data_IF_318270138885
#
_entry.id   IF_318270138885
#
_cell.length_a   1.000
_cell.length_b   1.000
_cell.length_c   1.000
_cell.angle_alpha   90.00
_cell.angle_beta   90.00
_cell.angle_gamma   90.00
#
_symmetry.space_group_name_H-M   'P 1'
#
loop_
_entity.id
_entity.type
_entity.pdbx_description
1 polymer ?
#
# COMPACT_ATOMS: atom_id res chain seq x y z
N UNK A 1 6.04 12.39 16.37
CA UNK A 1 5.91 13.26 15.08
C UNK A 1 4.31 12.89 13.98
N UNK A 2 3.30 13.74 14.38
CA UNK A 2 1.85 13.81 13.44
C UNK A 2 2.16 14.27 12.13
N UNK A 3 3.28 14.95 12.07
CA UNK A 3 3.47 15.80 10.66
C UNK A 3 3.58 15.02 9.82
N UNK A 4 3.91 13.47 9.69
CA UNK A 4 4.95 12.61 9.00
C UNK A 4 3.99 11.54 7.94
N UNK A 5 2.93 11.31 8.96
CA UNK A 5 1.64 10.84 8.61
C UNK A 5 0.88 11.37 7.50
N UNK A 6 0.19 12.39 7.68
CA UNK A 6 -0.87 13.18 7.53
C UNK A 6 0.15 13.46 6.40
N UNK A 7 0.87 14.07 5.80
CA UNK A 7 1.77 14.38 4.49
C UNK A 7 1.87 13.14 3.88
N UNK A 8 2.20 12.37 4.64
CA UNK A 8 2.57 10.78 3.41
C UNK A 8 1.00 10.79 3.09
N UNK A 9 0.13 10.85 3.85
CA UNK A 9 -1.55 10.18 3.27
C UNK A 9 -1.86 11.15 2.30
N UNK A 10 -1.87 12.37 2.60
CA UNK A 10 -2.11 13.48 1.64
C UNK A 10 -1.57 13.50 0.53
N UNK A 11 -0.02 13.10 0.34
CA UNK A 11 0.35 12.59 -1.14
C UNK A 11 -0.15 11.68 -2.00
N UNK A 12 0.13 10.81 -0.90
CA UNK A 12 -0.02 8.96 -1.48
C UNK A 12 -1.95 9.40 -2.29
N UNK A 13 -3.29 10.23 -1.50
CA UNK A 13 -3.73 10.64 -1.73
C UNK A 13 -3.84 11.00 -3.26
N UNK A 14 -3.28 12.14 -3.82
CA UNK A 14 -2.98 12.69 -4.76
C UNK A 14 -2.55 11.61 -6.15
N UNK A 15 -1.94 10.90 -6.04
CA UNK A 15 -1.55 9.56 -6.84
C UNK A 15 -2.94 8.84 -6.46
N UNK A 16 -3.43 8.63 -5.74
CA UNK A 16 -4.31 7.45 -5.95
C UNK A 16 -5.68 8.42 -7.10
N UNK A 17 -5.90 9.76 -6.44
CA UNK A 17 -6.97 10.58 -7.51
C UNK A 17 -6.51 10.55 -8.74
N UNK A 18 -4.81 11.17 -9.25
CA UNK A 18 -4.28 11.19 -10.38
C UNK A 18 -3.28 10.02 -10.19
N UNK A 19 -3.78 8.95 -11.02
CA UNK A 19 -2.21 7.78 -11.19
C UNK A 19 -1.32 8.04 -11.90
N UNK A 20 -0.29 7.97 -11.60
CA UNK A 20 0.99 8.61 -12.44
C UNK A 20 0.99 8.08 -13.57
N UNK A 21 1.46 8.38 -14.52
CA UNK A 21 1.85 7.87 -15.58
C UNK A 21 3.62 7.08 -15.32
N UNK A 22 3.75 5.93 -16.42
CA UNK A 22 5.06 5.16 -16.31
C UNK A 22 5.94 5.91 -16.34
N UNK A 23 6.36 7.11 -16.38
CA UNK A 23 7.68 8.00 -15.78
C UNK A 23 7.88 8.07 -14.76
N UNK A 24 6.48 8.09 -13.81
CA UNK A 24 6.57 8.58 -12.76
C UNK A 24 6.53 7.65 -11.29
N UNK A 25 6.28 6.46 -11.91
CA UNK A 25 6.57 5.16 -10.78
C UNK A 25 7.72 4.39 -10.31
N UNK A 26 8.84 5.06 -10.86
CA UNK A 26 9.74 5.31 -9.63
C UNK A 26 9.53 6.18 -8.55
N UNK A 27 9.11 6.86 -8.88
CA UNK A 27 9.16 7.73 -7.64
C UNK A 27 7.58 7.62 -6.99
N UNK A 28 6.70 6.89 -7.63
CA UNK A 28 5.68 6.66 -6.30
C UNK A 28 5.96 5.31 -5.86
N UNK A 29 6.81 4.58 -6.51
CA UNK A 29 7.69 3.14 -6.19
C UNK A 29 8.39 3.37 -4.55
N UNK A 30 9.29 4.40 -4.90
CA UNK A 30 10.11 4.59 -3.57
C UNK A 30 9.52 5.41 -2.25
N UNK A 31 8.17 6.48 -2.76
CA UNK A 31 7.49 6.93 -1.77
C UNK A 31 6.63 5.76 -1.13
N UNK A 32 6.10 4.44 -1.79
CA UNK A 32 5.61 3.64 -1.01
C UNK A 32 7.05 2.33 -0.37
N UNK A 33 7.70 2.16 -0.91
CA UNK A 33 8.80 2.14 0.13
C UNK A 33 9.02 2.15 1.64
N UNK A 34 9.39 4.12 1.15
CA UNK A 34 9.25 5.14 2.26
C UNK A 34 8.19 4.62 3.02
N UNK A 35 6.87 4.30 2.72
CA UNK A 35 5.81 3.98 3.70
C UNK A 35 5.82 2.94 4.43
N UNK A 36 6.18 1.73 3.71
CA UNK A 36 6.17 0.62 4.00
C UNK A 36 7.53 0.34 4.95
N UNK A 37 8.28 0.99 4.91
CA UNK A 37 9.71 1.02 6.14
C UNK A 37 8.93 2.02 7.62
N UNK A 38 8.54 3.12 6.94
CA UNK A 38 7.62 4.01 8.33
C UNK A 38 6.37 2.95 8.82
N UNK A 39 5.67 2.06 8.30
CA UNK A 39 4.71 1.11 9.06
C UNK A 39 5.10 0.64 9.72
N UNK A 40 6.80 0.16 9.51
CA UNK A 40 7.64 -1.36 10.09
C UNK A 40 8.31 -0.83 11.49
N UNK A 41 8.91 0.59 11.26
CA UNK A 41 9.74 1.25 12.72
C UNK A 41 9.00 2.74 13.41
N UNK A 42 8.33 2.79 12.74
CA UNK A 42 7.44 3.80 13.19
C UNK A 42 6.36 3.50 14.49
N UNK A 43 6.23 4.25 15.87
CA UNK A 43 5.39 3.91 16.61
C UNK A 43 3.92 3.37 16.45
N UNK A 44 3.08 2.82 17.20
CA UNK A 44 1.91 2.21 17.16
C UNK A 44 0.82 3.31 16.97
N UNK A 45 0.89 4.31 17.52
CA UNK A 45 0.54 5.93 17.08
C UNK A 45 0.69 6.38 15.64
N UNK A 46 1.67 6.13 15.27
CA UNK A 46 1.82 6.55 13.64
C UNK A 46 0.92 5.32 12.71
N UNK A 47 0.96 4.70 13.38
CA UNK A 47 0.18 2.91 12.59
C UNK A 47 -1.38 2.88 12.62
N UNK A 48 -2.19 3.84 14.07
CA UNK A 48 -3.72 4.18 14.10
C UNK A 48 -3.72 5.54 13.27
N UNK A 49 -3.05 6.14 13.61
CA UNK A 49 -3.09 7.88 12.32
C UNK A 49 -3.37 7.60 11.14
N UNK A 50 -2.13 6.54 10.73
CA UNK A 50 -2.65 6.14 9.18
C UNK A 50 -4.45 5.13 9.44
N UNK A 51 -4.64 4.19 9.63
CA UNK A 51 -5.42 3.63 9.78
C UNK A 51 -6.87 4.98 9.94
N UNK A 52 -6.59 5.31 10.63
CA UNK A 52 -8.06 6.53 11.26
C UNK A 52 -7.84 7.61 9.83
N UNK A 53 -7.12 7.50 9.25
CA UNK A 53 -6.82 8.36 7.79
C UNK A 53 -7.51 7.68 6.49
N UNK A 54 -8.05 6.62 6.46
CA UNK A 54 -8.88 5.53 5.34
C UNK A 54 -7.14 5.09 4.76
N UNK A 55 -5.94 4.99 5.38
CA UNK A 55 -4.42 4.69 4.45
C UNK A 55 -4.68 3.22 4.04
N UNK A 56 -5.51 2.57 4.47
CA UNK A 56 -5.56 1.04 3.64
C UNK A 56 -6.32 0.80 2.71
N UNK A 57 -7.39 1.49 2.40
CA UNK A 57 -8.35 1.75 1.34
C UNK A 57 -7.56 3.02 0.32
N UNK A 58 -7.16 3.38 0.95
CA UNK A 58 -5.76 4.47 -0.60
C UNK A 58 -4.98 3.32 -0.91
N UNK A 59 -4.24 2.38 -0.15
CA UNK A 59 -3.07 1.35 -0.53
C UNK A 59 -3.69 0.52 -1.58
N UNK A 60 -5.41 0.09 -1.45
CA UNK A 60 -6.45 -0.88 -2.00
C UNK A 60 -6.56 0.12 -3.42
N UNK A 61 -6.95 1.69 -3.76
CA UNK A 61 -6.76 1.74 -4.61
C UNK A 61 -5.50 2.00 -5.07
N UNK A 62 -4.62 2.30 -4.95
CA UNK A 62 -3.43 2.27 -5.82
C UNK A 62 -2.68 1.01 -6.36
N UNK A 63 -3.20 -0.04 -5.38
CA UNK A 63 -2.84 -1.70 -6.21
C UNK A 63 -3.74 -1.53 -6.92
N UNK A 64 -5.16 -1.17 -7.03
CA UNK A 64 -6.06 -1.79 -8.19
C UNK A 64 -5.71 -1.04 -9.56
N UNK A 65 -5.00 0.42 -8.92
CA UNK A 65 -4.93 1.72 -10.34
C UNK A 65 -3.70 0.91 -10.97
N UNK A 66 -2.41 0.31 -10.13
CA UNK A 66 -1.40 -0.28 -10.70
C UNK A 66 -1.64 -1.56 -11.45
N UNK A 67 -2.80 -2.42 -10.57
CA UNK A 67 -3.32 -3.97 -11.69
C UNK A 67 -3.56 -3.57 -13.07
N UNK A 68 -4.50 -2.29 -13.04
CA UNK A 68 -4.92 -2.09 -14.42
C UNK A 68 -4.55 -1.42 -15.49
N UNK A 69 -3.17 -1.14 -15.28
CA UNK A 69 -1.99 -0.19 -15.91
C UNK A 69 -0.86 -1.88 -16.00
N UNK A 70 -0.84 -2.65 -15.32
CA UNK A 70 0.07 -3.57 -15.26
C UNK A 70 1.52 -2.55 -14.84
N UNK A 71 1.16 -2.14 -13.65
CA UNK A 71 2.23 -1.37 -13.28
C UNK A 71 2.56 -2.39 -12.13
N UNK A 72 3.65 -3.50 -12.34
CA UNK A 72 4.25 -4.41 -11.69
C UNK A 72 5.28 -3.58 -10.33
N UNK A 73 5.90 -2.44 -11.00
CA UNK A 73 6.79 -1.77 -10.12
C UNK A 73 6.40 -1.46 -9.15
N UNK A 74 5.09 -0.46 -9.13
CA UNK A 74 4.73 0.18 -7.92
C UNK A 74 3.59 -1.06 -7.13
N UNK A 75 3.60 -1.89 -7.73
CA UNK A 75 2.47 -3.10 -6.97
C UNK A 75 3.36 -4.11 -6.35
N UNK A 76 5.04 -4.08 -6.08
CA UNK A 76 5.31 -5.01 -5.46
C UNK A 76 5.23 -4.11 -3.98
N UNK A 77 6.14 -2.76 -3.94
CA UNK A 77 6.11 -2.06 -2.37
C UNK A 77 4.58 -2.02 -1.82
N UNK A 78 3.47 -1.70 -3.49
CA UNK A 78 2.28 -1.58 -2.04
C UNK A 78 2.14 -2.92 -1.59
N UNK A 79 2.27 -4.23 -2.08
CA UNK A 79 2.37 -5.18 -1.24
C UNK A 79 3.27 -5.92 -0.41
N UNK A 80 4.66 -4.65 -0.32
CA UNK A 80 5.42 -4.75 0.48
C UNK A 80 4.93 -4.24 2.46
N UNK A 81 4.07 -3.12 1.77
CA UNK A 81 3.05 -2.41 2.92
C UNK A 81 1.89 -3.13 3.38
N UNK A 82 1.10 -3.70 2.92
CA UNK A 82 0.50 -4.66 3.18
C UNK A 82 0.69 -5.76 4.01
N UNK A 83 1.86 -6.34 3.92
CA UNK A 83 2.79 -7.09 4.59
C UNK A 83 2.65 -6.82 5.81
N UNK A 84 3.64 -5.73 6.03
CA UNK A 84 3.81 -4.73 6.95
C UNK A 84 2.63 -4.82 8.25
N UNK A 85 1.53 -4.10 7.40
CA UNK A 85 0.47 -3.82 8.34
C UNK A 85 -0.49 -4.90 8.52
N UNK A 86 -0.36 -5.87 7.83
CA UNK A 86 -1.11 -7.41 8.35
C UNK A 86 -0.11 -8.17 9.70
N UNK A 87 1.44 -7.46 9.59
CA UNK A 87 2.04 -7.98 10.99
C UNK A 87 1.14 -7.76 12.62
N UNK A 88 0.56 -5.99 12.39
CA UNK A 88 -0.43 -5.61 13.21
C UNK A 88 -1.66 -6.27 13.47
N UNK A 89 -1.84 -6.61 15.00
CA UNK A 89 -3.29 -7.30 15.10
C UNK A 89 -4.27 -6.63 14.76
N UNK A 90 -3.90 -5.36 15.00
CA UNK A 90 -5.02 -4.31 14.66
C UNK A 90 -5.71 -3.58 13.22
N UNK A 91 -4.76 -3.73 12.43
CA UNK A 91 -5.00 -3.88 11.16
C UNK A 91 -5.10 -4.67 10.27
N UNK A 92 -4.45 -6.10 10.66
CA UNK A 92 -4.83 -7.21 10.77
C UNK A 92 -6.33 -7.73 10.20
N UNK A 93 -7.14 -7.15 11.73
CA UNK A 93 -8.51 -7.25 11.76
C UNK A 93 -9.32 -6.35 10.77
N UNK A 94 -8.90 -4.92 10.74
CA UNK A 94 -9.32 -4.51 9.25
C UNK A 94 -9.17 -5.05 8.17
N UNK A 95 -7.95 -5.68 7.81
CA UNK A 95 -8.24 -5.44 6.51
C UNK A 95 -8.48 -7.50 6.40
N UNK A 96 -8.75 -8.27 7.12
CA UNK A 96 -9.67 -9.24 7.31
C UNK A 96 -11.19 -9.24 6.99
N UNK A 97 -11.52 -8.23 7.74
CA UNK A 97 -12.86 -7.85 7.82
C UNK A 97 -13.32 -6.88 6.89
N UNK A 98 -12.53 -6.51 5.61
CA UNK A 98 -12.65 -5.59 4.63
C UNK A 98 -12.69 -6.74 3.11
N UNK A 99 -14.03 -7.39 2.71
CA UNK A 99 -13.32 -8.28 1.69
C UNK A 99 -13.25 -7.52 0.01
N UNK A 100 -13.16 -6.56 -0.15
CA UNK A 100 -12.34 -5.68 -0.98
C UNK A 100 -11.34 -5.55 -0.83
N UNK A 101 -10.42 -5.47 0.38
CA UNK A 101 -9.10 -5.68 0.81
C UNK A 101 -8.88 -7.08 0.15
N UNK A 102 -9.33 -8.29 0.81
CA UNK A 102 -8.19 -9.45 0.45
C UNK A 102 -8.11 -9.46 -1.09
N UNK A 103 -9.79 -9.39 -1.65
CA UNK A 103 -9.56 -9.55 -3.34
C UNK A 103 -9.14 -8.48 -3.97
N UNK A 104 -8.68 -7.42 -3.72
CA UNK A 104 -7.61 -6.71 -4.51
C UNK A 104 -6.07 -7.37 -4.13
N UNK A 105 -5.54 -7.93 -3.08
CA UNK A 105 -4.30 -8.56 -2.74
C UNK A 105 -4.36 -9.72 -3.10
N UNK A 106 -5.46 -10.83 -3.22
CA UNK A 106 -5.36 -11.56 -3.75
C UNK A 106 -5.58 -11.64 -5.33
N UNK A 107 -6.16 -10.35 -5.98
CA UNK A 107 -5.83 -10.17 -7.60
C UNK A 107 -4.50 -9.04 -7.91
N UNK A 108 -3.53 -9.83 -6.73
CA UNK A 108 -2.08 -8.82 -7.26
C UNK A 108 -1.30 -10.41 -7.78
N UNK A 109 -2.17 -12.17 -7.72
CA UNK A 109 -1.77 -12.62 -8.14
C UNK A 109 -1.71 -13.09 -9.73
N UNK A 110 -2.69 -12.06 -10.41
CA UNK A 110 -2.75 -11.72 -11.56
C UNK A 110 -1.40 -11.13 -12.68
N UNK A 111 -0.83 -10.07 -12.14
CA UNK A 111 0.83 -9.85 -12.07
C UNK A 111 1.26 -10.90 -12.90
N UNK A 112 1.99 -10.28 -14.34
CA UNK A 112 2.98 -11.23 -14.89
C UNK A 112 4.27 -10.81 -13.71
N UNK A 113 4.35 -10.06 -13.47
CA UNK A 113 5.88 -10.12 -12.34
C UNK A 113 5.66 -11.17 -11.44
N UNK A 114 6.42 -12.13 -11.47
CA UNK A 114 7.21 -12.62 -10.15
C UNK A 114 7.19 -12.30 -9.11
N UNK A 115 8.02 -11.31 -8.73
CA UNK A 115 8.11 -10.12 -7.47
C UNK A 115 6.92 -10.42 -6.84
N UNK A 116 5.87 -10.03 -7.62
CA UNK A 116 4.44 -10.18 -6.69
C UNK A 116 3.78 -11.16 -6.05
N UNK A 117 4.11 -12.34 -6.43
CA UNK A 117 3.50 -13.71 -6.20
C UNK A 117 4.72 -13.70 -5.26
N UNK A 118 5.63 -13.71 -4.92
CA UNK A 118 6.64 -13.74 -4.36
C UNK A 118 6.46 -13.17 -2.97
N UNK A 119 6.20 -11.32 -3.06
CA UNK A 119 6.00 -10.53 -1.46
C UNK A 119 4.66 -10.92 -1.15
N UNK A 120 3.89 -11.49 -1.68
CA UNK A 120 2.32 -12.15 -1.17
C UNK A 120 2.54 -13.40 -0.25
N UNK A 121 3.72 -14.21 -0.65
CA UNK A 121 3.47 -15.17 -0.27
C UNK A 121 4.80 -15.59 0.90
N UNK A 122 5.82 -14.91 0.47
CA UNK A 122 7.43 -14.83 1.24
C UNK A 122 7.94 -13.90 1.65
#
# INVERSE_FOLDING_TARGET
>A
DQANCTSTISRLTEFAANFPDHFDWPLLSRRLEGLAISLRTESFSFVQDFLDSGGVELLITLLNEARSRDASTVAVPLLAAFRTLLNSTAVRTTILENQSALLSIAAALDFHNPKTKVRLFF
#
